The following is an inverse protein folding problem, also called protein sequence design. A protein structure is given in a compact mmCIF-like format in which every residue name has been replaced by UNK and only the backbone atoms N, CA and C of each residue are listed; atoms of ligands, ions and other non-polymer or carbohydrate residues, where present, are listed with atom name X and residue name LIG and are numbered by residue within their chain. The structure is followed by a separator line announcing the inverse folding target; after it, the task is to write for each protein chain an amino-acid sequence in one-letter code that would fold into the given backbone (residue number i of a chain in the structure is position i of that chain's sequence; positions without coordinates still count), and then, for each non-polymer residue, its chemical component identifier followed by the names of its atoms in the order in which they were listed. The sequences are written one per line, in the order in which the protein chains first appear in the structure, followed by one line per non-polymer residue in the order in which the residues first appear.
data_IF_976623565211
#
_entry.id   IF_976623565211
#
_cell.length_a   1.000
_cell.length_b   1.000
_cell.length_c   1.000
_cell.angle_alpha   90.00
_cell.angle_beta   90.00
_cell.angle_gamma   90.00
#
_symmetry.space_group_name_H-M   'P 1'
#
loop_
_entity.id
_entity.type
_entity.pdbx_description
1 polymer ?
#
# COMPACT_ATOMS: atom_id res chain seq x y z
N UNK A 1 -10.38 -5.75 9.56
CA UNK A 1 -10.60 -6.39 8.36
C UNK A 1 -11.68 -5.91 7.02
N UNK A 2 -12.98 -6.80 7.94
CA UNK A 2 -13.99 -7.22 6.99
C UNK A 2 -15.26 -5.15 6.44
N UNK A 3 -14.73 -4.83 7.67
CA UNK A 3 -15.09 -3.37 7.70
C UNK A 3 -14.60 -2.74 6.79
N UNK A 4 -13.41 -2.58 6.24
CA UNK A 4 -12.60 -1.89 5.71
C UNK A 4 -13.16 -2.52 4.13
N UNK A 5 -12.84 -3.67 3.65
CA UNK A 5 -13.00 -4.12 2.49
C UNK A 5 -14.46 -3.69 1.68
N UNK A 6 -15.20 -3.49 2.89
CA UNK A 6 -16.94 -3.37 2.76
C UNK A 6 -17.15 -2.04 2.39
N UNK A 7 -16.68 -1.13 3.07
CA UNK A 7 -16.47 0.49 2.79
C UNK A 7 -15.55 0.93 1.54
N UNK A 8 -14.37 0.12 1.50
CA UNK A 8 -13.63 0.34 -0.02
C UNK A 8 -14.42 -0.56 -1.18
N UNK A 9 -15.31 -1.49 -0.83
CA UNK A 9 -15.89 -2.21 -1.98
C UNK A 9 -14.96 -2.99 -2.74
N UNK A 10 -13.97 -3.45 -2.08
CA UNK A 10 -13.01 -4.08 -2.16
C UNK A 10 -11.46 -3.78 -3.08
N UNK A 11 -11.95 -3.17 -3.46
CA UNK A 11 -10.94 -1.99 -5.05
C UNK A 11 -9.32 -2.79 -5.06
N UNK A 12 -8.86 -2.72 -3.54
CA UNK A 12 -7.61 -2.60 -3.58
C UNK A 12 -7.04 -4.10 -3.47
N UNK A 13 -7.89 -4.92 -3.08
CA UNK A 13 -7.77 -6.01 -2.81
C UNK A 13 -7.52 -6.69 -4.51
N UNK A 14 -9.35 -6.40 -4.87
CA UNK A 14 -9.19 -6.92 -6.23
C UNK A 14 -7.82 -6.21 -7.44
N UNK A 15 -7.20 -5.13 -7.18
CA UNK A 15 -6.10 -4.85 -8.13
C UNK A 15 -4.87 -5.34 -7.35
N UNK A 16 -5.01 -5.76 -6.19
CA UNK A 16 -3.86 -6.96 -5.69
C UNK A 16 -3.87 -8.24 -6.61
N UNK A 17 -5.10 -8.67 -6.58
CA UNK A 17 -5.26 -10.10 -7.39
C UNK A 17 -5.23 -9.37 -8.45
N UNK A 18 -5.56 -8.70 -9.39
CA UNK A 18 -5.30 -8.66 -10.70
C UNK A 18 -3.85 -8.28 -11.35
N UNK A 19 -2.77 -7.78 -10.12
CA UNK A 19 -2.11 -7.20 -10.46
C UNK A 19 -0.76 -8.86 -10.05
N UNK A 20 -1.54 -9.43 -9.17
CA UNK A 20 -0.32 -10.38 -9.26
C UNK A 20 -0.72 -11.50 -10.72
N UNK A 21 -1.87 -11.51 -10.82
CA UNK A 21 -2.25 -12.56 -11.94
C UNK A 21 -1.38 -12.09 -13.26
N UNK A 22 -1.55 -11.02 -13.70
CA UNK A 22 -0.82 -10.05 -14.53
C UNK A 22 0.64 -9.98 -14.66
N UNK A 23 1.20 -9.92 -13.35
CA UNK A 23 2.86 -10.45 -13.30
C UNK A 23 2.93 -11.79 -13.31
N UNK A 24 2.44 -12.88 -13.48
CA UNK A 24 2.74 -13.96 -13.02
C UNK A 24 2.29 -14.21 -14.47
N UNK A 25 1.31 -14.28 -15.58
CA UNK A 25 0.78 -14.37 -16.36
C UNK A 25 2.15 -13.74 -18.07
N UNK A 26 3.40 -13.15 -17.10
CA UNK A 26 4.69 -13.08 -18.17
C UNK A 26 3.93 -11.93 -18.96
N UNK A 27 5.19 -11.14 -19.48
CA UNK A 27 5.50 -9.42 -19.73
C UNK A 27 4.35 -9.02 -21.00
N UNK A 28 4.22 -10.68 -21.85
CA UNK A 28 3.45 -10.65 -23.45
C UNK A 28 1.32 -10.13 -22.83
N UNK A 29 1.13 -10.87 -21.67
CA UNK A 29 0.05 -11.27 -21.93
C UNK A 29 -0.48 -10.57 -20.07
N UNK A 30 0.49 -9.85 -19.40
CA UNK A 30 0.21 -9.13 -18.13
C UNK A 30 -1.13 -8.36 -18.65
N UNK A 31 -0.75 -7.42 -19.36
CA UNK A 31 -2.28 -6.52 -19.08
C UNK A 31 -3.45 -6.54 -19.73
N UNK A 32 -3.46 -7.76 -20.30
CA UNK A 32 -4.31 -8.53 -20.98
C UNK A 32 -5.11 -9.84 -19.97
N UNK A 33 -4.03 -9.95 -18.57
CA UNK A 33 -4.97 -10.99 -17.59
C UNK A 33 -5.61 -9.86 -16.59
N UNK A 34 -4.61 -8.43 -16.68
CA UNK A 34 -5.01 -7.93 -15.78
C UNK A 34 -6.57 -7.44 -15.96
N UNK A 35 -6.98 -7.75 -17.44
CA UNK A 35 -8.78 -7.59 -17.56
C UNK A 35 -9.57 -8.57 -17.71
N UNK A 36 -9.14 -9.81 -17.42
CA UNK A 36 -9.73 -11.06 -17.19
C UNK A 36 -11.09 -10.74 -16.27
N UNK A 37 -12.05 -11.08 -16.48
CA UNK A 37 -12.68 -11.05 -15.06
C UNK A 37 -12.53 -12.19 -14.62
N UNK A 38 -11.96 -13.27 -15.13
CA UNK A 38 -12.04 -14.55 -14.43
C UNK A 38 -10.64 -14.09 -13.53
N UNK A 39 -10.91 -14.81 -12.23
CA UNK A 39 -10.00 -14.81 -11.29
C UNK A 39 -8.74 -15.81 -11.26
N UNK A 40 -7.12 -15.44 -11.91
CA UNK A 40 -6.31 -16.72 -11.53
C UNK A 40 -5.78 -17.00 -10.43
N UNK A 41 -5.38 -18.14 -10.62
CA UNK A 41 -4.43 -19.04 -9.71
C UNK A 41 -3.70 -17.97 -8.38
N UNK A 42 -3.09 -17.12 -9.29
CA UNK A 42 -1.84 -15.87 -8.43
C UNK A 42 -3.01 -14.98 -7.99
N UNK A 43 -4.03 -14.65 -8.24
CA UNK A 43 -4.42 -13.83 -7.54
C UNK A 43 -5.45 -14.06 -6.49
N UNK A 44 -5.90 -15.36 -6.58
CA UNK A 44 -6.51 -16.23 -5.35
C UNK A 44 -4.81 -16.42 -4.35
N UNK A 45 -4.15 -16.75 -4.56
CA UNK A 45 -2.80 -17.12 -3.48
C UNK A 45 -2.31 -15.43 -3.33
N UNK A 46 -2.24 -14.77 -3.42
CA UNK A 46 -1.93 -13.41 -3.08
C UNK A 46 -3.06 -13.05 -2.06
N UNK A 47 -4.32 -12.93 -2.66
CA UNK A 47 -5.17 -12.77 -1.23
C UNK A 47 -5.05 -13.47 0.00
N UNK A 48 -5.07 -14.40 -0.23
CA UNK A 48 -5.09 -15.45 0.85
C UNK A 48 -3.79 -15.36 1.91
N UNK A 49 -3.00 -15.38 1.01
CA UNK A 49 -1.28 -14.89 1.74
C UNK A 49 -1.79 -13.50 2.41
N UNK A 50 -1.63 -12.49 1.66
CA UNK A 50 -1.97 -11.11 2.67
C UNK A 50 -2.80 -11.01 3.84
N UNK A 51 -4.46 -12.03 3.70
CA UNK A 51 -5.47 -11.82 4.14
C UNK A 51 -4.56 -12.41 5.51
N UNK A 52 -4.09 -14.10 5.53
CA UNK A 52 -3.41 -14.55 6.34
C UNK A 52 -2.26 -13.42 7.28
N UNK A 53 -1.46 -13.05 6.91
CA UNK A 53 -0.36 -12.20 7.21
C UNK A 53 -1.32 -10.95 8.03
N UNK A 54 -2.30 -10.12 7.32
CA UNK A 54 -2.75 -9.24 8.17
C UNK A 54 -3.27 -9.62 9.32
N UNK A 55 -4.59 -10.86 9.30
CA UNK A 55 -5.16 -11.38 10.39
C UNK A 55 -3.90 -11.78 11.77
N UNK A 56 -2.69 -12.23 11.33
CA UNK A 56 -1.62 -13.15 12.12
C UNK A 56 -1.10 -11.89 12.88
N UNK A 57 -0.89 -11.02 12.07
CA UNK A 57 -0.08 -9.39 12.62
C UNK A 57 -1.28 -8.55 13.88
N UNK A 58 -2.76 -8.73 13.26
CA UNK A 58 -4.04 -8.21 14.18
C UNK A 58 -3.91 -8.65 15.45
N UNK A 59 -3.83 -9.95 15.57
CA UNK A 59 -3.51 -10.63 16.36
C UNK A 59 -2.56 -10.85 17.88
N UNK A 60 -1.21 -10.50 16.56
CA UNK A 60 -0.08 -9.82 17.25
C UNK A 60 -0.54 -8.82 18.36
N UNK A 61 -1.07 -7.85 17.68
CA UNK A 61 -0.56 -5.94 18.13
C UNK A 61 -1.45 -6.08 19.12
N UNK A 62 -2.82 -6.93 19.34
CA UNK A 62 -4.23 -6.66 20.33
C UNK A 62 -4.39 -5.15 20.10
N UNK A 63 -3.74 -4.42 21.72
CA UNK A 63 -4.33 -3.38 22.01
C UNK A 63 -4.32 -2.17 21.37
N UNK A 64 -2.83 -2.58 20.82
CA UNK A 64 -2.11 -0.83 19.89
C UNK A 64 -2.51 -0.36 18.68
N UNK A 65 -3.51 -1.67 17.98
CA UNK A 65 -4.14 -1.87 17.15
C UNK A 65 -4.61 0.03 16.68
N UNK A 66 -5.25 0.70 17.43
CA UNK A 66 -5.37 2.06 17.37
C UNK A 66 -4.13 2.74 16.82
N UNK A 67 -3.52 2.67 17.16
CA UNK A 67 -2.22 3.53 16.84
C UNK A 67 -1.35 3.01 15.84
N UNK A 68 -0.90 1.63 15.91
CA UNK A 68 -0.77 1.02 14.39
C UNK A 68 -1.40 1.19 12.99
N UNK A 69 -2.67 0.92 13.17
CA UNK A 69 -3.10 0.55 11.62
C UNK A 69 -3.57 1.85 11.18
N UNK A 70 -3.44 3.55 11.51
CA UNK A 70 -3.44 4.76 10.90
C UNK A 70 -1.90 5.23 10.24
N UNK A 71 -0.82 4.41 10.95
CA UNK A 71 0.41 4.13 10.36
C UNK A 71 0.45 3.62 8.68
N UNK A 72 0.06 2.39 9.26
CA UNK A 72 -0.07 1.10 8.41
C UNK A 72 -0.61 2.14 6.69
N UNK A 73 -2.14 2.78 7.02
CA UNK A 73 -2.56 3.22 6.00
C UNK A 73 -2.04 4.43 5.66
N UNK A 74 -1.20 5.19 6.26
CA UNK A 74 -1.04 6.19 5.92
C UNK A 74 0.48 6.09 4.75
N UNK A 75 1.24 5.01 5.63
CA UNK A 75 2.19 4.40 4.36
C UNK A 75 1.74 4.05 2.93
N UNK A 76 0.68 3.36 2.92
CA UNK A 76 -0.15 2.51 1.87
C UNK A 76 -0.61 3.46 1.14
N UNK A 77 -0.85 4.70 1.28
CA UNK A 77 -1.18 5.85 0.40
C UNK A 77 -0.44 6.61 0.13
N UNK A 78 0.92 7.01 0.81
CA UNK A 78 1.80 7.80 0.74
C UNK A 78 2.29 6.62 -0.71
N UNK A 79 2.74 5.78 -0.85
CA UNK A 79 3.28 4.82 -1.61
C UNK A 79 2.73 5.13 -3.44
N UNK A 80 1.51 5.48 -3.12
CA UNK A 80 0.58 6.06 -4.58
C UNK A 80 1.54 7.03 -5.41
N UNK A 81 1.48 8.32 -4.01
CA UNK A 81 2.54 9.38 -4.48
C UNK A 81 3.58 8.78 -5.40
N UNK A 82 4.89 7.84 -4.74
CA UNK A 82 5.65 8.12 -5.91
C UNK A 82 4.75 7.05 -6.90
N UNK A 83 4.50 6.11 -6.64
CA UNK A 83 3.42 5.51 -7.95
C UNK A 83 3.40 6.63 -9.22
N UNK A 84 2.61 7.25 -9.02
CA UNK A 84 1.78 8.16 -9.76
C UNK A 84 3.11 8.93 -10.32
N UNK A 85 4.25 9.33 -9.12
CA UNK A 85 5.10 10.71 -9.87
C UNK A 85 6.22 9.55 -11.19
N UNK A 86 6.70 8.82 -10.58
CA UNK A 86 7.87 7.94 -11.30
C UNK A 86 7.66 7.48 -12.87
N UNK A 87 5.80 6.33 -12.57
CA UNK A 87 5.76 5.92 -14.12
C UNK A 87 4.72 6.54 -14.75
N UNK A 88 4.19 6.43 -15.93
CA UNK A 88 3.13 6.77 -16.88
C UNK A 88 2.01 5.75 -16.93
N UNK A 89 0.86 6.96 -16.85
CA UNK A 89 -0.26 6.24 -16.70
C UNK A 89 -0.80 5.07 -17.90
N UNK A 90 -0.80 3.83 -17.73
CA UNK A 90 -1.47 3.11 -18.35
C UNK A 90 -2.72 2.49 -18.22
N UNK A 91 -3.73 3.49 -19.31
CA UNK A 91 -4.79 3.11 -19.04
C UNK A 91 -5.37 2.27 -20.54
N UNK A 92 -6.60 1.17 -20.05
CA UNK A 92 -6.93 0.11 -20.55
C UNK A 92 -8.54 -0.21 -20.41
N UNK A 93 -9.39 0.73 -19.74
CA UNK A 93 -10.25 0.46 -19.63
C UNK A 93 -10.87 2.17 -20.21
N UNK A 94 -11.86 2.36 -20.92
CA UNK A 94 -12.17 3.40 -21.66
C UNK A 94 -12.70 4.33 -21.25
N UNK A 95 -13.29 3.89 -19.98
CA UNK A 95 -13.50 4.77 -18.58
C UNK A 95 -12.55 5.26 -17.62
N UNK A 96 -11.42 5.01 -18.02
CA UNK A 96 -10.04 5.31 -16.48
C UNK A 96 -9.97 6.76 -16.24
N UNK A 97 -10.51 7.06 -14.79
CA UNK A 97 -9.96 8.21 -14.21
C UNK A 97 -8.52 8.66 -14.79
N UNK A 98 -7.65 9.27 -15.58
CA UNK A 98 -6.12 9.57 -15.00
C UNK A 98 -5.76 10.34 -14.31
N UNK A 99 -5.88 9.98 -13.35
CA UNK A 99 -5.31 10.41 -11.80
C UNK A 99 -3.70 10.84 -12.14
N UNK A 100 -2.92 11.17 -13.49
CA UNK A 100 -2.04 11.76 -13.18
C UNK A 100 -2.26 13.40 -14.08
N UNK A 101 -3.48 13.32 -14.83
CA UNK A 101 -4.41 14.44 -15.22
C UNK A 101 -4.86 15.61 -13.90
N UNK A 102 -4.62 15.66 -12.74
CA UNK A 102 -4.92 16.07 -11.79
C UNK A 102 -3.95 16.15 -10.60
N UNK A 103 -2.57 15.86 -11.12
CA UNK A 103 -1.64 16.08 -10.48
C UNK A 103 -1.02 17.75 -10.66
N UNK A 104 -0.90 18.07 -8.82
CA UNK A 104 -0.25 19.18 -9.13
C UNK A 104 1.11 18.97 -8.58
N UNK A 105 1.87 18.10 -8.68
CA UNK A 105 2.82 18.17 -8.13
C UNK A 105 3.53 17.11 -7.18
N UNK A 106 4.37 16.49 -6.59
CA UNK A 106 4.45 15.46 -5.25
C UNK A 106 4.46 16.80 -4.55
N UNK A 107 5.25 17.68 -4.40
CA UNK A 107 5.37 18.60 -3.16
C UNK A 107 4.21 19.13 -2.75
N UNK A 108 3.19 19.23 -3.62
CA UNK A 108 1.63 19.84 -3.04
C UNK A 108 0.67 18.40 -2.44
N UNK A 109 0.88 17.66 -3.10
CA UNK A 109 -0.23 16.42 -3.05
C UNK A 109 0.20 15.97 -1.79
N UNK A 110 1.93 15.44 -1.12
CA UNK A 110 2.63 15.14 -0.16
C UNK A 110 2.56 16.17 1.31
N UNK A 111 2.19 17.27 1.02
CA UNK A 111 1.97 18.65 1.91
C UNK A 111 1.26 18.04 3.15
N UNK A 112 -0.19 17.88 2.67
CA UNK A 112 -1.44 17.69 3.55
C UNK A 112 -0.60 16.05 4.10
N UNK A 113 -0.53 15.18 4.03
CA UNK A 113 0.23 14.07 3.95
C UNK A 113 1.10 14.32 4.99
N UNK A 114 2.30 14.84 4.69
CA UNK A 114 2.86 15.00 5.69
C UNK A 114 2.61 16.48 6.98
N UNK A 115 1.50 16.70 7.03
CA UNK A 115 0.90 17.50 7.97
C UNK A 115 0.12 16.55 8.82
N UNK A 116 -0.30 15.74 8.40
CA UNK A 116 -1.31 14.61 9.01
C UNK A 116 0.02 13.86 10.06
N UNK A 117 1.11 13.57 9.25
CA UNK A 117 2.05 12.27 10.11
C UNK A 117 2.81 12.95 11.05
N UNK A 118 3.21 14.19 10.95
CA UNK A 118 3.43 15.22 11.62
C UNK A 118 2.97 15.50 13.17
N UNK A 119 1.58 15.53 12.69
CA UNK A 119 0.65 15.77 14.13
C UNK A 119 0.70 14.26 14.73
N UNK A 120 0.11 13.20 14.17
CA UNK A 120 0.12 12.26 14.39
C UNK A 120 1.60 11.77 15.39
N UNK A 121 2.68 11.83 14.86
CA UNK A 121 4.11 11.69 15.52
C UNK A 121 4.62 12.41 16.39
N UNK A 122 4.31 13.91 16.90
CA UNK A 122 3.45 14.43 17.29
C UNK A 122 3.01 14.12 18.68
N UNK A 123 1.56 13.84 18.61
CA UNK A 123 1.09 12.93 19.33
C UNK A 123 1.78 11.37 20.72
N UNK A 124 2.26 10.84 19.74
CA UNK A 124 2.72 9.90 20.19
C UNK A 124 4.40 10.39 20.70
N UNK A 125 4.96 11.17 20.36
CA UNK A 125 6.24 11.86 21.02
C UNK A 125 6.03 12.13 22.67
N UNK A 126 5.45 12.40 23.07
CA UNK A 126 4.37 13.24 23.99
C UNK A 126 4.10 12.20 25.07
N UNK A 127 4.51 10.84 25.03
CA UNK A 127 3.79 9.78 25.51
C UNK A 127 5.20 8.82 25.57
N UNK A 128 6.28 9.35 24.76
CA UNK A 128 7.79 8.15 25.14
C UNK A 128 8.54 8.57 26.20
N UNK A 129 8.30 7.68 27.01
CA UNK A 129 9.37 8.14 28.10
C UNK A 129 10.50 6.96 28.05
N UNK A 130 10.92 6.50 27.18
CA UNK A 130 12.17 5.39 26.89
C UNK A 130 12.84 5.59 25.60
N UNK A 131 14.57 5.69 25.72
CA UNK A 131 14.80 5.74 24.49
C UNK A 131 14.66 4.61 23.78
N UNK A 132 14.40 3.65 24.24
CA UNK A 132 13.92 2.07 22.91
C UNK A 132 12.65 2.27 21.94
N UNK A 133 12.32 3.11 22.58
CA UNK A 133 10.53 3.57 22.06
C UNK A 133 10.93 4.47 20.84
N UNK A 134 11.96 5.34 20.83
CA UNK A 134 12.16 6.42 20.11
C UNK A 134 12.93 5.46 18.86
N UNK A 135 13.65 4.58 19.02
CA UNK A 135 14.66 4.42 18.03
C UNK A 135 13.74 3.21 17.66
N UNK A 136 12.93 2.48 17.96
CA UNK A 136 11.93 1.38 17.34
C UNK A 136 10.70 2.61 16.61
N UNK A 137 10.24 3.40 16.92
CA UNK A 137 9.51 5.05 16.17
C UNK A 137 10.64 5.26 14.62
N UNK A 138 12.19 5.93 15.08
CA UNK A 138 12.81 6.01 14.06
C UNK A 138 13.11 4.92 12.77
N UNK A 139 13.14 3.91 13.14
CA UNK A 139 13.35 2.82 12.48
C UNK A 139 11.85 2.19 11.89
N UNK A 140 10.55 2.11 12.53
CA UNK A 140 9.13 2.00 11.76
C UNK A 140 9.25 3.36 10.56
N UNK A 141 9.90 4.46 10.36
CA UNK A 141 9.80 5.44 9.60
C UNK A 141 10.61 5.70 8.36
N UNK A 142 11.53 5.14 8.89
CA UNK A 142 12.90 4.50 7.61
C UNK A 142 12.48 3.42 6.76
N UNK A 143 11.75 2.64 7.66
CA UNK A 143 11.42 0.93 6.48
C UNK A 143 10.05 1.77 5.94
N UNK A 144 9.39 2.49 6.93
CA UNK A 144 7.71 3.17 5.61
C UNK A 144 8.02 3.70 4.31
N UNK A 145 9.63 4.41 5.15
CA UNK A 145 9.83 5.54 3.53
C UNK A 145 10.46 4.80 2.72
N UNK A 146 11.00 3.62 3.09
CA UNK A 146 11.58 2.70 2.06
C UNK A 146 10.96 1.52 1.57
N UNK A 147 9.44 1.30 2.18
CA UNK A 147 8.77 0.20 1.69
C UNK A 147 8.16 1.13 0.56
N UNK A 148 7.40 2.27 0.79
CA UNK A 148 6.46 3.29 0.14
C UNK A 148 7.74 3.72 -0.96
N UNK A 149 8.80 3.84 -1.16
CA UNK A 149 9.29 3.75 -2.90
C UNK A 149 9.40 2.42 -3.48
N UNK A 150 9.90 1.57 -2.46
CA UNK A 150 10.35 0.37 -3.53
C UNK A 150 9.16 -0.65 -4.29
N UNK A 151 8.18 -0.48 -3.45
CA UNK A 151 7.06 -1.73 -3.66
C UNK A 151 6.51 -0.83 -5.18
N UNK A 152 6.03 0.51 -5.13
CA UNK A 152 5.75 0.94 -6.37
C UNK A 152 6.74 1.03 -7.94
N UNK A 153 7.93 1.03 -7.24
CA UNK A 153 9.12 0.69 -8.16
C UNK A 153 9.31 -0.32 -8.88
N UNK A 154 8.89 -1.48 -7.87
CA UNK A 154 9.05 -3.32 -8.20
C UNK A 154 8.00 -2.99 -9.02
N UNK A 155 6.69 -2.88 -8.75
CA UNK A 155 5.22 -2.93 -9.46
C UNK A 155 5.30 -2.59 -10.89
N UNK A 156 5.70 -1.14 -10.69
CA UNK A 156 5.76 -0.30 -12.06
C UNK A 156 6.96 -0.89 -12.88
N UNK A 157 7.92 -1.27 -12.66
CA UNK A 157 9.24 -1.83 -13.24
C UNK A 157 8.44 -2.76 -14.14
N UNK A 158 8.00 -3.58 -13.85
CA UNK A 158 7.12 -5.13 -14.06
C UNK A 158 6.38 -4.88 -14.38
N UNK A 159 4.87 -3.64 -14.37
CA UNK A 159 4.01 -3.35 -15.25
C UNK A 159 4.51 -3.22 -16.38
N UNK A 160 5.47 -2.07 -16.43
CA UNK A 160 5.78 -0.93 -17.66
C UNK A 160 4.90 0.32 -17.38
N UNK A 161 4.63 0.40 -16.12
CA UNK A 161 3.83 1.86 -15.95
C UNK A 161 2.92 1.78 -14.79
N UNK A 162 1.83 2.84 -14.44
CA UNK A 162 0.75 2.16 -13.37
C UNK A 162 -0.55 2.45 -13.67
N UNK A 163 -1.07 2.02 -13.46
CA UNK A 163 -2.84 1.89 -13.48
C UNK A 163 -3.50 1.91 -11.62
N UNK A 164 -5.05 1.91 -11.66
CA UNK A 164 -5.82 1.90 -10.85
C UNK A 164 -5.57 0.56 -9.62
N UNK A 165 -5.36 -0.67 -10.80
CA UNK A 165 -5.23 -2.02 -10.29
C UNK A 165 -4.13 -2.18 -9.50
N UNK A 166 -2.92 -1.71 -10.12
CA UNK A 166 -1.35 -1.56 -9.37
C UNK A 166 -1.11 -0.43 -8.28
N UNK A 167 -1.82 0.44 -8.44
CA UNK A 167 -1.98 1.17 -7.26
C UNK A 167 -2.61 1.10 -5.71
N UNK A 168 -4.14 0.31 -6.37
CA UNK A 168 -4.55 -0.61 -5.08
C UNK A 168 -3.48 -2.09 -4.72
N UNK A 169 -2.50 -2.52 -5.10
CA UNK A 169 -2.03 -3.40 -4.81
C UNK A 169 -0.84 -3.16 -4.14
N UNK A 170 -0.35 -1.69 -4.71
CA UNK A 170 0.71 -1.21 -3.79
C UNK A 170 0.47 -0.49 -2.24
N UNK A 171 -0.81 -0.34 -2.35
CA UNK A 171 -1.58 0.11 -0.79
C UNK A 171 -1.43 -1.16 -0.04
N UNK A 172 -2.10 -2.15 -0.60
CA UNK A 172 -2.41 -3.32 0.35
C UNK A 172 -0.93 -4.02 0.51
N UNK A 173 -0.14 -3.86 -0.12
CA UNK A 173 1.21 -3.97 0.10
C UNK A 173 2.23 -4.14 0.83
N UNK A 174 2.45 -2.11 1.16
CA UNK A 174 2.99 -1.23 2.16
C UNK A 174 2.23 -1.79 3.05
N UNK A 175 0.80 -1.56 2.97
CA UNK A 175 -0.39 -1.92 4.66
C UNK A 175 0.46 -3.27 5.62
N UNK A 176 0.26 -4.17 4.67
CA UNK A 176 0.59 -5.22 4.63
C UNK A 176 2.16 -5.08 5.73
N UNK A 177 2.84 -4.94 4.98
CA UNK A 177 4.58 -4.98 5.18
C UNK A 177 4.80 -4.15 6.64
N UNK A 178 4.18 -3.09 6.84
CA UNK A 178 4.36 -2.11 7.85
C UNK A 178 3.50 -2.55 8.58
N UNK A 179 2.29 -3.30 9.08
CA UNK A 179 1.99 -4.21 9.84
C UNK A 179 2.53 -5.40 10.20
N UNK A 180 3.39 -6.10 9.35
CA UNK A 180 4.15 -6.94 9.88
C UNK A 180 5.34 -6.50 10.52
N UNK A 181 6.10 -5.58 10.22
CA UNK A 181 7.04 -4.69 10.88
C UNK A 181 6.82 -4.49 12.18
N UNK A 182 5.36 -3.74 12.43
CA UNK A 182 5.02 -3.95 13.61
C UNK A 182 4.89 -4.70 14.45
N UNK A 183 3.99 -5.59 14.10
CA UNK A 183 3.86 -6.64 14.55
C UNK A 183 4.76 -7.41 15.16
N UNK A 184 6.16 -7.58 14.29
CA UNK A 184 7.54 -8.03 15.01
C UNK A 184 8.01 -6.87 16.15
N UNK A 185 8.07 -5.79 16.03
CA UNK A 185 8.92 -4.57 17.18
C UNK A 185 7.92 -4.94 18.27
N UNK A 186 6.75 -5.14 18.30
CA UNK A 186 5.65 -5.22 19.74
C UNK A 186 6.45 -6.51 20.39
#
# INVERSE_FOLDING_TARGET
MASGYLITGGLHLDGLMDTFDGIFAGKKKRLKAMKDSKVGSFGVQSLVFITLIQIACLLKIQNQIIFVLPICLFWGRFSNLFFIEKFEYISYKKKSINHKKFWNGFKKESLISMGFLFIFIACQLISITSQTILIKFLFLILIGIFLSYSVPNMLGKKIGGFNGDACGASVVLVETAMLFMNAILL
#
